data_IF_172540194632
#
_entry.id   IF_172540194632
#
_cell.length_a   1.000
_cell.length_b   1.000
_cell.length_c   1.000
_cell.angle_alpha   90.00
_cell.angle_beta   90.00
_cell.angle_gamma   90.00
#
_symmetry.space_group_name_H-M   'P 1'
#
loop_
_entity.id
_entity.type
_entity.pdbx_description
1 polymer ?
#
# COMPACT_ATOMS: atom_id res chain seq x y z
N UNK A 1 -14.66 -23.28 -11.92
CA UNK A 1 -13.15 -22.47 -11.17
C UNK A 1 -12.80 -21.43 -11.57
N UNK A 2 -12.52 -20.56 -13.04
CA UNK A 2 -12.15 -19.59 -13.41
C UNK A 2 -13.60 -18.22 -13.46
N UNK A 3 -14.61 -18.86 -13.36
CA UNK A 3 -15.74 -17.58 -12.85
C UNK A 3 -16.00 -17.56 -11.73
N UNK A 4 -15.50 -18.72 -10.82
CA UNK A 4 -15.37 -18.46 -9.34
C UNK A 4 -14.05 -16.68 -8.82
N UNK A 5 -12.95 -17.30 -9.30
CA UNK A 5 -11.72 -16.40 -9.53
C UNK A 5 -12.23 -14.84 -10.31
N UNK A 6 -12.51 -15.02 -11.48
CA UNK A 6 -13.21 -14.03 -11.87
C UNK A 6 -14.21 -13.05 -11.24
N UNK A 7 -15.03 -13.48 -10.09
CA UNK A 7 -16.11 -13.19 -8.82
C UNK A 7 -15.28 -13.23 -8.19
N UNK A 8 -14.11 -14.14 -7.19
CA UNK A 8 -13.31 -13.03 -6.20
C UNK A 8 -12.65 -11.75 -6.60
N UNK A 9 -11.92 -11.96 -7.79
CA UNK A 9 -11.58 -10.40 -8.45
C UNK A 9 -12.13 -9.47 -8.79
N UNK A 10 -13.27 -9.63 -9.14
CA UNK A 10 -14.59 -8.39 -9.00
C UNK A 10 -15.23 -7.58 -7.90
N UNK A 11 -15.21 -9.16 -7.09
CA UNK A 11 -15.74 -8.31 -5.43
C UNK A 11 -14.74 -7.45 -4.66
N UNK A 12 -13.34 -8.54 -4.80
CA UNK A 12 -12.57 -7.71 -3.86
C UNK A 12 -11.95 -6.27 -4.51
N UNK A 13 -11.91 -6.29 -5.92
CA UNK A 13 -11.90 -4.71 -6.69
C UNK A 13 -12.91 -3.72 -6.06
N UNK A 14 -14.23 -4.54 -6.45
CA UNK A 14 -15.40 -3.40 -5.81
C UNK A 14 -15.09 -2.86 -4.20
N UNK A 15 -14.96 -4.07 -3.36
CA UNK A 15 -14.50 -3.69 -2.08
C UNK A 15 -13.29 -2.25 -1.58
N UNK A 16 -12.35 -2.98 -2.37
CA UNK A 16 -11.25 -1.95 -2.63
C UNK A 16 -11.97 -0.68 -3.00
N UNK A 17 -12.38 -0.39 -3.98
CA UNK A 17 -12.87 1.41 -4.72
C UNK A 17 -14.02 1.54 -3.43
N UNK A 18 -15.02 0.76 -2.84
CA UNK A 18 -15.35 1.17 -1.57
C UNK A 18 -14.63 1.61 -0.42
N UNK A 19 -13.53 1.04 -0.30
CA UNK A 19 -12.39 1.45 0.92
C UNK A 19 -12.03 2.83 0.11
N UNK A 20 -11.70 3.23 -1.02
CA UNK A 20 -11.21 4.34 -1.17
C UNK A 20 -12.15 5.40 -1.03
N UNK A 21 -13.31 5.53 -1.18
CA UNK A 21 -14.20 6.29 -1.22
C UNK A 21 -14.95 6.47 -0.01
N UNK A 22 -14.58 5.56 0.90
CA UNK A 22 -15.06 5.82 2.39
C UNK A 22 -14.62 7.25 3.03
N UNK A 23 -15.54 7.55 4.26
CA UNK A 23 -15.61 8.75 4.87
C UNK A 23 -14.35 8.68 5.44
N UNK A 24 -13.77 9.52 5.93
CA UNK A 24 -12.20 9.93 6.80
C UNK A 24 -12.85 9.43 8.17
N UNK A 25 -14.15 9.75 8.47
CA UNK A 25 -14.29 9.65 10.26
C UNK A 25 -14.18 7.91 10.71
N UNK A 26 -14.61 7.02 9.46
CA UNK A 26 -14.34 5.80 9.37
C UNK A 26 -12.89 4.93 9.47
N UNK A 27 -11.66 5.88 9.13
CA UNK A 27 -10.16 5.79 9.26
C UNK A 27 -9.97 6.37 10.60
N UNK A 28 -9.48 5.39 11.74
CA UNK A 28 -8.59 6.08 12.98
C UNK A 28 -7.10 5.92 12.37
N UNK A 29 -6.21 7.11 12.78
CA UNK A 29 -4.98 7.62 12.61
C UNK A 29 -4.64 6.07 13.87
N UNK A 30 -3.62 5.54 13.30
CA UNK A 30 -2.58 4.82 15.10
C UNK A 30 -1.33 5.58 15.13
N UNK A 31 -1.23 5.88 15.78
CA UNK A 31 -0.34 6.21 16.71
C UNK A 31 0.73 5.21 16.68
N UNK A 32 2.03 5.02 16.20
CA UNK A 32 3.12 4.49 16.00
C UNK A 32 3.40 4.85 17.54
N UNK A 33 3.78 4.18 18.49
CA UNK A 33 4.56 4.61 19.66
C UNK A 33 6.01 3.87 19.75
N UNK A 34 6.70 4.50 18.75
CA UNK A 34 8.12 4.59 18.52
C UNK A 34 8.71 6.10 18.43
N UNK A 35 8.58 6.47 19.69
CA UNK A 35 8.82 7.87 19.98
C UNK A 35 9.19 8.16 21.59
N UNK A 36 10.05 7.24 21.65
CA UNK A 36 11.30 7.21 23.33
C UNK A 36 12.26 8.09 22.62
N UNK A 37 12.03 9.49 21.40
CA UNK A 37 12.92 10.48 21.77
C UNK A 37 12.39 11.93 20.32
N UNK A 38 11.78 12.66 21.30
CA UNK A 38 11.56 14.06 20.76
C UNK A 38 10.96 14.16 19.56
N UNK A 39 9.57 14.94 20.25
CA UNK A 39 8.67 15.71 19.64
C UNK A 39 9.65 17.37 19.78
N UNK A 40 10.24 17.77 18.74
CA UNK A 40 10.67 19.23 18.62
C UNK A 40 9.92 20.01 17.28
N UNK A 41 8.58 19.92 17.22
CA UNK A 41 8.06 21.23 16.72
C UNK A 41 8.88 22.05 15.85
N UNK A 42 8.68 21.56 14.50
CA UNK A 42 9.81 22.24 13.07
C UNK A 42 8.86 22.70 12.50
N UNK A 43 7.62 24.27 12.59
CA UNK A 43 7.34 24.58 11.75
C UNK A 43 8.76 25.34 10.92
N UNK A 44 9.00 25.19 10.19
CA UNK A 44 9.85 25.50 9.21
C UNK A 44 10.67 25.26 7.51
N UNK A 45 10.09 25.78 7.12
CA UNK A 45 10.63 26.14 5.76
C UNK A 45 11.95 24.97 5.37
N UNK A 46 11.90 24.42 4.22
CA UNK A 46 12.68 24.02 3.43
C UNK A 46 13.16 22.48 3.90
N UNK A 47 12.72 21.46 3.83
CA UNK A 47 13.43 19.89 2.55
C UNK A 47 12.95 19.58 1.76
N UNK A 48 13.35 20.98 0.86
CA UNK A 48 13.29 20.63 -0.77
C UNK A 48 14.38 20.09 -0.86
N UNK A 49 14.30 19.29 -1.75
CA UNK A 49 15.59 18.09 -2.25
C UNK A 49 16.27 17.02 -1.70
N UNK A 50 15.37 16.32 -1.60
CA UNK A 50 16.78 14.51 -1.80
C UNK A 50 16.84 13.74 -0.76
N UNK A 51 16.02 13.98 -0.08
CA UNK A 51 15.91 13.22 1.52
C UNK A 51 15.04 11.89 0.92
N UNK A 52 15.81 10.85 0.91
CA UNK A 52 15.10 9.52 1.18
C UNK A 52 13.85 9.26 1.99
N UNK A 53 12.55 9.09 1.95
CA UNK A 53 11.62 9.11 3.19
C UNK A 53 11.72 8.12 4.34
N UNK A 54 11.77 8.09 5.00
CA UNK A 54 12.12 7.70 6.57
C UNK A 54 10.60 6.60 6.73
N UNK A 55 11.04 5.58 7.85
CA UNK A 55 9.19 5.17 8.67
C UNK A 55 8.46 6.08 9.46
N UNK A 56 9.37 7.28 9.89
CA UNK A 56 8.16 8.19 10.64
C UNK A 56 7.47 8.59 9.75
N UNK A 57 7.57 8.71 8.32
CA UNK A 57 6.77 9.50 7.18
C UNK A 57 5.74 8.49 6.67
N UNK A 58 5.56 7.60 7.48
CA UNK A 58 4.71 6.45 6.96
C UNK A 58 3.20 6.85 8.07
N UNK A 59 2.19 7.27 7.20
CA UNK A 59 0.41 7.20 8.11
C UNK A 59 0.15 6.02 8.28
N UNK A 60 -0.24 5.73 9.19
CA UNK A 60 -1.23 4.88 9.16
C UNK A 60 -2.68 4.78 9.66
N UNK A 61 -3.51 4.54 9.15
CA UNK A 61 -4.80 4.41 9.96
C UNK A 61 -5.56 3.08 9.84
N UNK A 62 -6.88 2.91 10.26
CA UNK A 62 -7.40 1.79 11.01
C UNK A 62 -8.68 1.77 10.63
N UNK A 63 -9.25 0.90 9.85
CA UNK A 63 -10.96 1.29 9.69
C UNK A 63 -11.66 -0.27 10.06
N UNK A 64 -12.23 -0.63 11.47
CA UNK A 64 -13.33 -0.81 12.24
C UNK A 64 -14.45 -0.96 11.51
N UNK A 65 -15.28 -2.32 11.23
CA UNK A 65 -16.37 -2.00 10.46
C UNK A 65 -17.60 -2.60 11.65
N UNK A 66 -17.13 -3.42 12.66
CA UNK A 66 -18.05 -3.59 14.18
C UNK A 66 -17.35 -4.76 14.89
N UNK A 67 -18.05 -5.13 15.35
CA UNK A 67 -17.58 -6.39 16.43
C UNK A 67 -17.34 -7.50 15.89
N UNK A 68 -16.14 -8.10 15.06
CA UNK A 68 -16.84 -9.85 14.46
C UNK A 68 -15.79 -8.98 12.82
N UNK A 69 -15.91 -7.81 12.42
CA UNK A 69 -14.91 -7.71 11.18
C UNK A 69 -13.91 -7.53 11.50
N UNK A 70 -12.70 -8.24 10.30
CA UNK A 70 -11.36 -7.91 10.31
C UNK A 70 -11.03 -6.32 10.16
N UNK A 71 -10.00 -6.00 11.06
CA UNK A 71 -9.58 -4.33 10.84
C UNK A 71 -8.45 -4.14 9.34
N UNK A 72 -9.45 -3.25 9.16
CA UNK A 72 -8.52 -3.08 7.21
C UNK A 72 -7.60 -1.73 7.64
N UNK A 73 -6.15 -1.83 7.00
CA UNK A 73 -5.25 -0.78 7.45
C UNK A 73 -4.93 0.24 5.94
N UNK A 74 -5.00 1.19 6.32
CA UNK A 74 -4.53 2.34 5.32
C UNK A 74 -3.28 2.35 5.42
N UNK A 75 -1.80 2.30 4.86
CA UNK A 75 -0.83 2.74 4.80
C UNK A 75 -0.11 3.78 3.71
N UNK A 76 -0.08 5.13 4.20
CA UNK A 76 0.29 6.06 3.04
C UNK A 76 1.63 6.87 3.40
N UNK A 77 2.33 7.14 2.35
CA UNK A 77 3.54 7.52 2.22
C UNK A 77 3.66 8.57 1.28
N UNK A 78 4.28 9.61 1.42
CA UNK A 78 4.54 10.53 0.36
C UNK A 78 5.94 10.36 -0.10
N UNK A 79 6.44 10.55 -1.34
CA UNK A 79 7.51 10.13 -1.65
C UNK A 79 7.63 11.34 -2.50
N UNK A 80 8.62 12.08 -2.02
CA UNK A 80 8.90 13.53 -3.45
C UNK A 80 9.50 12.67 -4.67
N UNK A 81 8.82 13.71 -5.44
CA UNK A 81 9.00 14.08 -6.66
C UNK A 81 10.10 14.35 -7.34
N UNK A 82 11.16 14.11 -8.25
CA UNK A 82 12.16 14.93 -8.90
C UNK A 82 12.01 15.36 -10.37
N UNK A 83 11.00 14.88 -10.98
CA UNK A 83 10.69 14.83 -12.39
C UNK A 83 8.98 15.13 -12.02
N UNK A 84 8.38 15.84 -13.16
CA UNK A 84 7.31 16.52 -13.83
C UNK A 84 7.06 16.03 -15.46
N UNK A 85 6.20 15.08 -15.84
CA UNK A 85 4.91 13.88 -15.20
C UNK A 85 5.90 12.94 -14.51
N UNK A 86 5.31 12.34 -13.16
CA UNK A 86 5.60 11.44 -12.81
C UNK A 86 5.17 10.25 -13.28
N UNK A 87 6.15 9.60 -13.87
CA UNK A 87 5.86 7.96 -14.74
C UNK A 87 5.06 6.72 -13.86
N UNK A 88 4.60 6.08 -12.68
CA UNK A 88 4.00 5.20 -12.25
C UNK A 88 4.53 3.59 -13.07
N UNK A 89 4.57 3.96 -14.27
CA UNK A 89 5.02 2.37 -14.85
C UNK A 89 5.98 1.81 -14.56
N UNK A 90 7.04 2.21 -13.41
CA UNK A 90 8.39 1.20 -13.01
C UNK A 90 7.49 0.87 -11.54
N UNK A 91 6.75 1.54 -11.18
CA UNK A 91 5.98 0.48 -9.98
C UNK A 91 5.26 0.23 -10.24
N UNK A 92 4.50 0.29 -11.56
CA UNK A 92 3.50 -0.77 -12.02
C UNK A 92 4.32 -2.06 -12.18
N UNK A 93 5.47 -1.82 -12.85
CA UNK A 93 6.15 -3.10 -13.47
C UNK A 93 6.90 -4.32 -12.09
N UNK A 94 7.15 -3.23 -11.34
CA UNK A 94 7.75 -4.17 -9.73
C UNK A 94 7.03 -5.16 -9.51
N UNK A 95 5.40 -4.21 -8.89
CA UNK A 95 4.49 -4.55 -8.16
C UNK A 95 3.63 -5.88 -8.83
N UNK A 96 3.53 -5.93 -10.21
CA UNK A 96 2.98 -6.69 -10.80
C UNK A 96 3.83 -8.00 -11.84
N UNK A 97 5.53 -8.55 -11.03
CA UNK A 97 6.14 -9.16 -11.56
C UNK A 97 6.59 -9.59 -10.12
N UNK A 98 5.86 -10.87 -9.43
CA UNK A 98 6.18 -11.62 -8.48
C UNK A 98 7.65 -11.47 -8.25
N UNK A 99 8.32 -11.79 -9.14
CA UNK A 99 9.75 -12.61 -9.16
C UNK A 99 10.98 -12.01 -8.33
N UNK A 100 10.07 -10.33 -8.47
CA UNK A 100 11.04 -9.23 -7.78
C UNK A 100 10.54 -8.87 -6.48
N UNK A 101 9.62 -9.43 -5.61
CA UNK A 101 9.02 -9.25 -4.79
C UNK A 101 10.28 -9.66 -3.46
N UNK A 102 10.94 -10.72 -3.57
CA UNK A 102 12.62 -11.14 -2.89
C UNK A 102 13.44 -10.38 -2.72
N UNK A 103 13.70 -9.16 -3.73
CA UNK A 103 14.75 -8.16 -3.92
C UNK A 103 14.08 -6.79 -3.25
N UNK A 104 13.15 -6.50 -2.68
CA UNK A 104 13.05 -5.20 -1.96
C UNK A 104 11.67 -5.35 -0.76
N UNK A 105 11.08 -7.22 -0.43
CA UNK A 105 10.63 -7.19 0.63
C UNK A 105 10.79 -8.06 1.43
N UNK A 106 11.52 -7.67 2.32
CA UNK A 106 12.36 -8.53 3.28
C UNK A 106 11.57 -9.76 4.14
N UNK A 107 9.99 -9.59 4.12
CA UNK A 107 9.08 -10.46 4.67
C UNK A 107 8.32 -11.64 3.44
N UNK A 108 8.89 -11.50 2.06
CA UNK A 108 9.02 -12.57 1.72
C UNK A 108 9.97 -13.25 1.61
N UNK A 109 9.66 -14.46 1.44
CA UNK A 109 10.79 -15.71 0.84
C UNK A 109 11.07 -16.34 -0.39
N UNK A 110 9.21 -16.59 -0.54
CA UNK A 110 9.40 -16.81 -2.09
C UNK A 110 8.31 -16.21 -2.91
N UNK A 111 8.20 -15.56 -4.19
CA UNK A 111 7.26 -15.53 -5.16
C UNK A 111 7.25 -15.63 -6.17
N UNK A 112 5.92 -16.21 -6.91
CA UNK A 112 6.14 -16.76 -8.44
C UNK A 112 4.69 -16.89 -8.76
N UNK A 113 4.96 -16.48 -10.39
CA UNK A 113 3.31 -16.15 -10.95
C UNK A 113 3.02 -18.03 -11.16
N UNK A 114 2.12 -18.26 -11.00
CA UNK A 114 1.15 -19.53 -11.14
C UNK A 114 0.42 -20.02 -12.73
N UNK A 115 0.03 -18.61 -12.61
CA UNK A 115 -1.31 -18.37 -13.66
C UNK A 115 -1.38 -17.28 -14.87
N UNK A 116 -1.99 -16.92 -15.86
CA UNK A 116 -2.05 -16.05 -16.18
C UNK A 116 -3.80 -16.50 -16.78
N UNK A 117 -4.51 -15.15 -16.24
CA UNK A 117 -6.01 -15.54 -16.52
C UNK A 117 -6.66 -14.57 -17.70
N UNK A 118 -6.36 -13.30 -17.88
CA UNK A 118 -6.44 -12.42 -18.97
C UNK A 118 -5.46 -11.40 -18.68
N UNK A 119 -4.95 -10.09 -19.57
CA UNK A 119 -4.07 -9.00 -19.49
C UNK A 119 -3.94 -8.32 -18.57
N UNK A 120 -4.91 -8.73 -17.46
CA UNK A 120 -4.52 -7.68 -16.31
C UNK A 120 -4.44 -8.33 -14.75
N UNK A 121 -5.48 -9.84 -15.56
CA UNK A 121 -5.48 -10.58 -13.86
C UNK A 121 -4.11 -11.63 -14.26
N UNK A 122 -3.68 -12.06 -12.75
CA UNK A 122 -2.76 -13.10 -12.77
C UNK A 122 -2.79 -14.03 -11.39
N UNK A 123 -2.77 -15.02 -10.85
CA UNK A 123 -2.74 -15.96 -9.89
C UNK A 123 -1.16 -16.06 -9.83
N UNK A 124 -0.26 -14.73 -8.11
CA UNK A 124 0.63 -15.26 -7.64
C UNK A 124 0.80 -15.87 -6.23
N UNK A 125 1.70 -16.79 -6.58
CA UNK A 125 1.88 -17.68 -4.94
C UNK A 125 3.21 -16.12 -4.05
N UNK A 126 3.06 -16.13 -3.09
CA UNK A 126 3.90 -14.95 -2.33
C UNK A 126 3.64 -15.55 -0.64
#
# INVERSE_FOLDING_TARGET
>A
LHQSWHTAVNSAEAYFRQLLTSPSNEWKRISSSTDGSASTSKKGKARLTSAAPELSDVVVHRNTKSSGSEDVYRIVLDVPSVEEPVSLEPWKAVLTTPELRREWDPAVDEAHLLEVLDRSTQISKT
#
